data_IF_194352487764
#
_entry.id   IF_194352487764
#
_cell.length_a   1.000
_cell.length_b   1.000
_cell.length_c   1.000
_cell.angle_alpha   90.00
_cell.angle_beta   90.00
_cell.angle_gamma   90.00
#
_symmetry.space_group_name_H-M   'P 1'
#
loop_
_entity.id
_entity.type
_entity.pdbx_description
1 polymer ?
#
# COMPACT_ATOMS: atom_id res chain seq x y z
N UNK A 1 20.72 5.60 0.65
CA UNK A 1 20.96 5.02 -0.73
C UNK A 1 19.75 6.12 -1.45
N UNK A 2 19.58 6.88 -2.78
CA UNK A 2 18.83 7.28 -3.50
C UNK A 2 17.57 5.95 -3.98
N UNK A 3 16.61 5.94 -4.12
CA UNK A 3 15.44 4.85 -3.89
C UNK A 3 15.52 5.30 -5.66
N UNK A 4 16.29 4.12 -6.52
CA UNK A 4 15.72 3.97 -7.98
C UNK A 4 14.18 4.18 -8.41
N UNK A 5 13.49 5.02 -8.71
CA UNK A 5 12.36 5.35 -8.58
C UNK A 5 12.06 4.75 -10.37
N UNK A 6 12.99 3.56 -10.79
CA UNK A 6 12.41 2.79 -12.16
C UNK A 6 11.73 1.87 -11.30
N UNK A 7 10.67 1.08 -11.59
CA UNK A 7 9.76 1.10 -12.52
C UNK A 7 8.24 1.36 -11.83
N UNK A 8 7.78 2.04 -11.70
CA UNK A 8 6.31 2.73 -11.91
C UNK A 8 6.06 2.47 -13.19
N UNK A 9 5.41 1.28 -13.48
CA UNK A 9 4.52 0.84 -14.81
C UNK A 9 4.61 2.29 -15.69
N UNK A 10 5.10 2.20 -16.95
CA UNK A 10 4.66 3.24 -17.59
C UNK A 10 3.06 3.47 -17.81
N UNK A 11 1.87 3.98 -17.63
CA UNK A 11 1.00 4.39 -17.29
C UNK A 11 0.32 4.01 -15.87
N UNK A 12 0.92 3.98 -14.48
CA UNK A 12 0.08 3.94 -13.66
C UNK A 12 0.04 5.77 -12.88
N UNK A 13 -0.88 5.56 -12.46
CA UNK A 13 -1.62 7.49 -12.09
C UNK A 13 -1.55 7.25 -10.43
N UNK A 14 -1.26 8.34 -9.58
CA UNK A 14 -1.19 8.05 -8.48
C UNK A 14 -2.30 9.47 -8.27
N UNK A 15 -2.35 8.75 -6.51
CA UNK A 15 -3.21 10.19 -5.26
C UNK A 15 -2.73 9.60 -4.28
N UNK A 16 -2.18 11.08 -3.53
CA UNK A 16 -1.80 11.15 -2.54
C UNK A 16 -2.68 11.52 -0.87
N UNK A 17 -2.88 11.18 -0.38
CA UNK A 17 -3.98 11.51 0.91
C UNK A 17 -3.51 11.89 2.46
N UNK A 18 -3.81 12.56 3.31
CA UNK A 18 -3.29 12.48 4.85
C UNK A 18 -3.34 10.66 5.41
N UNK A 19 -2.06 10.06 6.18
CA UNK A 19 -2.76 9.12 6.44
C UNK A 19 -3.51 8.75 7.96
N UNK A 20 -3.82 10.37 8.24
CA UNK A 20 -4.34 10.65 9.19
C UNK A 20 -5.85 11.92 9.09
N UNK A 21 -6.89 10.72 9.39
CA UNK A 21 -8.10 11.60 9.70
C UNK A 21 -8.83 11.68 10.61
N UNK A 22 -8.11 13.05 11.38
CA UNK A 22 -8.73 13.37 12.95
C UNK A 22 -7.35 12.62 13.71
N UNK A 23 -8.33 11.68 14.57
CA UNK A 23 -7.09 10.54 15.59
C UNK A 23 -7.40 9.28 15.13
N UNK A 24 -8.31 9.17 13.71
CA UNK A 24 -7.96 7.89 12.90
C UNK A 24 -6.69 7.42 11.63
N UNK A 25 -5.35 6.97 12.43
CA UNK A 25 -4.60 6.64 11.58
C UNK A 25 -4.92 5.10 10.29
N UNK A 26 -5.30 5.85 8.83
CA UNK A 26 -5.54 4.92 7.91
C UNK A 26 -4.43 3.75 7.61
N UNK A 27 -4.75 2.60 8.11
CA UNK A 27 -3.88 1.56 8.19
C UNK A 27 -3.71 1.14 6.75
N UNK A 28 -2.36 0.11 6.69
CA UNK A 28 -2.04 -0.66 5.36
C UNK A 28 -3.42 -1.94 5.31
N UNK A 29 -4.31 -2.20 5.86
CA UNK A 29 -5.41 -3.10 6.09
C UNK A 29 -6.59 -2.51 5.89
N UNK A 30 -6.72 -1.38 6.16
CA UNK A 30 -7.96 -0.54 5.80
C UNK A 30 -7.55 -0.24 3.79
N UNK A 31 -6.70 0.13 3.49
CA UNK A 31 -6.49 0.43 2.12
C UNK A 31 -6.49 -0.96 1.56
N UNK A 32 -6.23 -2.35 1.85
CA UNK A 32 -6.48 -3.16 1.64
C UNK A 32 -7.76 -3.84 0.98
N UNK A 33 -8.54 -3.62 2.12
CA UNK A 33 -9.85 -3.73 1.94
C UNK A 33 -10.88 -2.98 1.11
N UNK A 34 -10.32 -1.66 0.97
CA UNK A 34 -10.65 -0.46 -0.16
C UNK A 34 -10.01 -1.26 -0.97
N UNK A 35 -9.17 -1.71 -1.76
CA UNK A 35 -8.99 -2.38 -2.80
C UNK A 35 -10.04 -3.04 -3.58
N UNK A 36 -11.19 -3.81 -2.48
CA UNK A 36 -12.34 -4.65 -3.21
C UNK A 36 -11.36 -5.90 -4.05
N UNK A 37 -12.18 -6.31 -4.74
CA UNK A 37 -12.32 -7.88 -5.74
C UNK A 37 -11.16 -7.13 -6.13
N UNK A 38 -10.15 -6.40 -6.88
CA UNK A 38 -9.05 -6.08 -7.41
C UNK A 38 -8.04 -6.29 -6.42
N UNK A 39 -7.83 -6.18 -4.93
CA UNK A 39 -6.84 -6.30 -4.30
C UNK A 39 -6.43 -8.47 -3.96
N UNK A 40 -7.50 -8.74 -4.53
CA UNK A 40 -7.88 -10.38 -3.97
C UNK A 40 -6.88 -10.97 -4.85
N UNK A 41 -6.84 -10.88 -6.01
CA UNK A 41 -6.44 -11.58 -7.00
C UNK A 41 -4.53 -10.71 -7.21
N UNK A 42 -4.25 -9.98 -5.98
CA UNK A 42 -3.06 -9.81 -5.98
C UNK A 42 -1.73 -10.54 -4.68
N UNK A 43 -0.69 -10.32 -5.85
CA UNK A 43 0.36 -11.08 -4.87
C UNK A 43 1.14 -10.01 -4.38
N UNK A 44 1.66 -9.67 -2.89
CA UNK A 44 2.03 -8.33 -2.60
C UNK A 44 3.50 -8.49 -1.85
N UNK A 45 4.48 -7.60 -1.89
CA UNK A 45 5.33 -7.40 -1.34
C UNK A 45 5.51 -6.21 -0.50
N UNK A 46 6.15 -6.37 0.84
CA UNK A 46 6.18 -5.60 1.53
C UNK A 46 7.47 -5.07 1.98
N UNK A 47 7.71 -3.90 1.86
CA UNK A 47 9.51 -3.44 2.30
C UNK A 47 8.49 -2.33 3.32
N UNK A 48 9.80 -1.81 4.41
CA UNK A 48 10.13 -0.91 5.62
C UNK A 48 11.39 -0.63 5.39
N UNK A 49 11.69 0.81 5.37
CA UNK A 49 12.93 1.45 5.68
C UNK A 49 12.40 2.14 7.24
N UNK A 50 11.84 2.03 7.96
CA UNK A 50 11.43 2.14 9.38
C UNK A 50 10.54 1.18 10.14
N UNK A 51 11.30 0.39 10.91
CA UNK A 51 11.00 -0.45 11.72
C UNK A 51 10.64 -0.43 13.10
N UNK A 52 8.88 -0.19 13.03
CA UNK A 52 8.59 0.94 14.79
C UNK A 52 7.49 -0.41 15.11
N UNK A 53 7.04 -1.43 14.54
CA UNK A 53 6.48 -2.50 15.27
C UNK A 53 7.31 -4.24 14.32
N UNK A 54 7.39 -5.24 15.30
CA UNK A 54 8.34 -6.40 14.75
C UNK A 54 7.27 -7.31 14.48
N UNK A 55 5.85 -7.32 13.74
CA UNK A 55 5.10 -7.42 13.20
C UNK A 55 5.45 -6.97 11.36
N UNK A 56 6.22 -5.96 11.45
CA UNK A 56 7.07 -5.41 10.00
C UNK A 56 8.21 -6.28 9.42
N UNK A 57 8.69 -7.12 10.54
CA UNK A 57 9.59 -8.09 9.92
C UNK A 57 9.30 -9.34 9.79
N UNK A 58 8.23 -9.87 10.19
CA UNK A 58 7.63 -10.71 10.11
C UNK A 58 6.51 -10.66 8.29
N UNK A 59 6.11 -9.58 8.32
CA UNK A 59 5.71 -8.90 7.20
C UNK A 59 6.10 -9.07 6.03
N UNK A 60 7.98 -8.60 6.02
CA UNK A 60 8.71 -8.58 5.11
C UNK A 60 9.08 -9.81 4.85
N UNK A 61 9.71 -10.47 5.89
CA UNK A 61 10.05 -11.87 5.73
C UNK A 61 9.21 -12.92 4.95
N UNK A 62 7.88 -12.50 4.74
CA UNK A 62 7.52 -13.62 4.52
C UNK A 62 6.61 -13.14 2.71
N UNK A 63 6.94 -11.92 2.87
CA UNK A 63 6.54 -11.01 1.51
C UNK A 63 7.65 -11.05 0.63
N UNK A 64 9.20 -11.76 0.88
CA UNK A 64 10.20 -11.47 0.08
C UNK A 64 10.54 -12.34 -1.07
N UNK A 65 9.91 -13.39 -1.25
CA UNK A 65 10.02 -14.87 -2.16
C UNK A 65 8.77 -14.48 -2.86
N UNK A 66 8.00 -15.41 -3.08
CA UNK A 66 7.35 -15.43 -3.58
C UNK A 66 5.71 -14.16 -3.81
N UNK A 67 6.24 -13.60 -3.11
CA UNK A 67 5.35 -12.68 -2.46
C UNK A 67 3.89 -13.39 -1.55
N UNK A 68 3.11 -12.25 -1.17
CA UNK A 68 2.18 -13.19 -0.34
C UNK A 68 0.74 -12.81 -0.66
N UNK A 69 -0.05 -12.98 -0.10
CA UNK A 69 -1.30 -13.28 -0.52
C UNK A 69 -2.46 -12.18 0.20
N UNK A 70 -3.17 -11.30 -0.06
CA UNK A 70 -3.98 -10.16 0.45
C UNK A 70 -4.36 -10.75 1.75
N UNK A 71 -5.25 -11.92 1.75
CA UNK A 71 -6.07 -12.09 3.03
C UNK A 71 -4.48 -12.47 3.96
N UNK A 72 -3.55 -13.09 3.50
CA UNK A 72 -2.53 -13.12 4.83
C UNK A 72 -1.94 -11.91 5.36
N UNK A 73 -1.93 -11.21 4.56
CA UNK A 73 -1.14 -9.75 4.74
C UNK A 73 -2.27 -9.08 5.41
N UNK A 74 -3.62 -8.83 4.95
CA UNK A 74 -4.28 -8.51 6.25
C UNK A 74 -4.78 -9.24 7.66
N UNK A 75 -4.34 -10.46 7.75
CA UNK A 75 -4.04 -10.97 9.21
C UNK A 75 -2.86 -10.78 9.63
N UNK A 76 -1.92 -9.68 9.23
CA UNK A 76 -0.41 -9.41 9.56
C UNK A 76 -0.88 -8.00 10.12
N UNK A 77 -2.06 -7.32 9.12
CA UNK A 77 -1.77 -5.98 9.18
C UNK A 77 -2.80 -5.23 10.52
N UNK A 78 -3.57 -6.26 10.96
CA UNK A 78 -4.94 -6.17 11.19
C UNK A 78 -4.17 -5.71 13.03
N UNK A 79 -5.27 -5.73 14.06
CA UNK A 79 -6.80 -4.42 13.82
C UNK A 79 -5.90 -3.43 13.18
N UNK A 80 -4.62 -2.80 14.17
CA UNK A 80 -4.11 -1.96 14.33
C UNK A 80 -2.87 -1.91 13.94
N UNK A 81 -1.61 -1.75 12.77
CA UNK A 81 -0.23 -1.56 12.15
C UNK A 81 -0.17 -0.10 11.46
N UNK A 82 0.63 0.59 12.34
CA UNK A 82 0.71 2.03 11.90
C UNK A 82 2.22 1.59 11.51
N UNK A 83 2.61 2.67 9.95
CA UNK A 83 3.72 1.83 9.62
C UNK A 83 4.35 3.62 9.21
N UNK A 84 5.70 3.36 9.35
CA UNK A 84 6.28 4.60 8.75
C UNK A 84 7.63 4.19 8.03
N UNK A 85 7.48 5.15 6.51
CA UNK A 85 8.32 5.17 5.30
C UNK A 85 8.30 3.60 5.00
N UNK A 86 7.41 2.82 4.69
CA UNK A 86 7.09 1.67 3.85
C UNK A 86 6.46 1.60 2.72
N UNK A 87 6.72 0.52 2.19
CA UNK A 87 6.20 0.55 0.76
C UNK A 87 5.46 -0.79 0.14
N UNK A 88 4.00 -1.03 0.02
CA UNK A 88 3.66 -2.41 -0.15
C UNK A 88 2.97 -1.98 -1.90
N UNK A 89 3.96 -3.44 -2.27
CA UNK A 89 3.58 -3.47 -4.02
C UNK A 89 2.35 -4.65 -4.36
N UNK A 90 1.46 -4.67 -4.84
CA UNK A 90 0.62 -5.63 -5.73
C UNK A 90 0.89 -5.98 -6.94
N UNK A 91 1.16 -7.18 -7.51
CA UNK A 91 1.79 -7.87 -8.60
C UNK A 91 0.22 -8.52 -8.82
N UNK A 92 0.58 -8.56 -9.96
CA UNK A 92 -0.32 -9.78 -11.21
C UNK A 92 0.25 -10.03 -12.39
N UNK A 93 0.72 -11.34 -13.06
CA UNK A 93 0.87 -11.92 -14.04
C UNK A 93 2.64 -10.93 -14.05
N UNK A 94 3.19 -11.50 -13.06
CA UNK A 94 4.56 -10.24 -13.03
C UNK A 94 4.34 -8.98 -13.31
N UNK A 95 3.16 -8.50 -13.63
CA UNK A 95 3.18 -6.86 -13.37
C UNK A 95 2.74 -5.84 -11.85
N UNK A 96 3.98 -5.25 -11.76
CA UNK A 96 3.12 -4.24 -10.67
C UNK A 96 1.96 -3.32 -10.80
N UNK A 97 0.74 -3.76 -10.20
CA UNK A 97 -0.84 -3.50 -10.79
C UNK A 97 -0.94 -2.19 -9.37
N UNK A 98 -0.76 -2.01 -8.45
CA UNK A 98 -0.69 -1.11 -7.42
C UNK A 98 0.62 -0.96 -6.54
N UNK A 99 0.66 0.45 -6.16
CA UNK A 99 1.78 0.59 -5.09
C UNK A 99 1.25 1.24 -4.04
N UNK A 100 1.13 1.21 -2.72
CA UNK A 100 0.59 1.53 -1.58
C UNK A 100 2.28 2.55 -0.74
N UNK A 101 2.44 3.77 -1.08
CA UNK A 101 3.50 4.04 -0.13
C UNK A 101 3.19 4.84 1.02
N UNK A 102 3.54 4.52 2.04
CA UNK A 102 3.19 5.31 3.36
C UNK A 102 4.73 6.25 3.60
N UNK A 103 4.69 6.88 4.16
CA UNK A 103 5.63 8.40 4.12
C UNK A 103 5.70 9.27 5.39
N UNK A 104 6.34 9.06 6.45
CA UNK A 104 6.85 9.38 7.22
C UNK A 104 5.53 9.43 8.73
N UNK A 105 4.72 8.31 8.19
CA UNK A 105 3.45 8.15 8.86
C UNK A 105 2.27 9.54 8.87
N UNK A 106 2.53 10.06 7.18
CA UNK A 106 1.59 11.30 7.39
C UNK A 106 0.96 11.05 6.20
N UNK A 107 1.50 10.39 5.26
CA UNK A 107 0.45 10.31 3.86
C UNK A 107 0.64 9.01 3.44
N UNK A 108 -0.37 8.56 2.83
CA UNK A 108 -0.19 7.65 2.07
C UNK A 108 -0.41 7.87 0.36
N UNK A 109 0.62 7.43 -0.32
CA UNK A 109 0.79 8.04 -1.74
C UNK A 109 0.23 6.29 -2.37
N UNK A 110 -0.93 6.31 -3.33
CA UNK A 110 -0.98 5.07 -3.84
C UNK A 110 -1.41 5.45 -5.75
N UNK A 111 -0.34 4.49 -6.25
CA UNK A 111 -0.25 4.42 -7.58
C UNK A 111 -0.66 3.03 -8.40
N UNK A 112 -1.72 3.29 -9.18
CA UNK A 112 -2.76 2.30 -10.09
C UNK A 112 -2.33 2.40 -10.91
N UNK A 113 -2.49 1.18 -11.84
CA UNK A 113 -2.92 1.05 -13.25
C UNK A 113 -3.77 1.14 -13.89
N UNK A 114 -5.42 0.40 -12.55
CA UNK A 114 -6.60 0.87 -13.15
C UNK A 114 -7.49 2.04 -12.14
N UNK A 115 -7.48 3.51 -13.26
CA UNK A 115 -8.04 4.34 -12.28
C UNK A 115 -9.19 4.16 -11.60
N UNK A 116 -10.42 3.30 -11.47
CA UNK A 116 -11.22 2.57 -10.59
C UNK A 116 -10.95 2.58 -9.50
N UNK A 117 -9.43 2.26 -9.43
CA UNK A 117 -9.38 1.91 -7.91
C UNK A 117 -8.63 3.03 -7.06
N UNK A 118 -8.32 4.04 -8.07
CA UNK A 118 -7.80 5.41 -7.21
C UNK A 118 -9.30 6.20 -7.43
N UNK A 119 -10.20 6.23 -8.05
CA UNK A 119 -11.67 6.96 -8.15
C UNK A 119 -12.28 6.27 -7.08
N UNK A 120 -12.23 5.08 -6.61
CA UNK A 120 -12.96 4.60 -5.30
C UNK A 120 -11.98 4.56 -3.67
N UNK A 121 -10.86 4.94 -3.86
CA UNK A 121 -10.32 5.58 -2.69
C UNK A 121 -10.45 7.14 -2.94
N UNK A 122 -10.46 7.67 -3.52
CA UNK A 122 -10.98 9.23 -3.80
C UNK A 122 -12.47 9.46 -3.16
N UNK A 123 -13.46 8.41 -3.40
CA UNK A 123 -14.64 8.88 -2.68
C UNK A 123 -14.43 8.49 -1.22
N UNK A 124 -13.65 7.93 -0.53
CA UNK A 124 -13.37 7.38 0.79
C UNK A 124 -12.70 8.46 1.66
N UNK A 125 -11.72 9.32 0.65
CA UNK A 125 -10.54 9.90 1.10
C UNK A 125 -10.69 11.27 -0.14
N UNK A 126 -11.68 12.37 0.38
CA UNK A 126 -12.07 12.81 -0.60
C UNK A 126 -11.04 14.37 -0.61
N UNK A 127 -9.52 14.56 0.62
CA UNK A 127 -8.63 15.03 0.14
C UNK A 127 -7.69 14.88 -0.62
N UNK A 128 -7.94 13.60 -1.33
CA UNK A 128 -6.81 12.68 -2.15
C UNK A 128 -6.60 14.10 -3.62
N UNK A 129 -5.64 14.34 -3.40
CA UNK A 129 -4.79 14.86 -4.52
C UNK A 129 -4.60 13.80 -5.38
N UNK A 130 -4.02 14.64 -7.14
CA UNK A 130 -3.45 13.98 -7.73
C UNK A 130 -1.71 13.72 -7.50
N UNK A 131 -1.30 12.90 -8.02
CA UNK A 131 0.24 12.88 -7.81
C UNK A 131 1.15 13.40 -9.16
#
# INVERSE_FOLDING_TARGET
MPRDTAEAGAGMKGITFPAWHGKHYVTLAELLVRLGSFGLDLTWRVEFDEIVDPRCVEIERRSADAGMDTLTLLSLTTPFLQLVDAEARGTADDRVMVVLTEVDSSLWDVRAVDERVLSELRRHYPEAMDL
#
